data_IF_071785933621
#
_entry.id   IF_071785933621
#
_cell.length_a   1.000
_cell.length_b   1.000
_cell.length_c   1.000
_cell.angle_alpha   90.00
_cell.angle_beta   90.00
_cell.angle_gamma   90.00
#
_symmetry.space_group_name_H-M   'P 1'
#
loop_
_entity.id
_entity.type
_entity.pdbx_description
1 polymer ?
#
# COMPACT_ATOMS: atom_id res chain seq x y z
N UNK A 1 22.52 13.67 -3.56
CA UNK A 1 21.62 14.88 -3.77
C UNK A 1 20.91 14.67 -5.32
N UNK A 2 21.30 14.44 -5.97
CA UNK A 2 20.26 14.01 -7.27
C UNK A 2 18.93 13.36 -7.30
N UNK A 3 19.03 11.84 -6.25
CA UNK A 3 17.52 11.64 -6.21
C UNK A 3 16.28 12.64 -5.21
N UNK A 4 17.19 13.63 -4.26
CA UNK A 4 16.17 13.95 -3.83
C UNK A 4 15.59 15.32 -4.66
N UNK A 5 16.43 15.93 -5.31
CA UNK A 5 16.37 17.17 -6.26
C UNK A 5 15.04 16.51 -7.57
N UNK A 6 15.27 15.44 -7.52
CA UNK A 6 14.35 14.34 -8.79
C UNK A 6 13.14 14.64 -8.41
N UNK A 7 12.70 14.30 -7.20
CA UNK A 7 11.50 14.32 -6.22
C UNK A 7 11.28 15.70 -6.13
N UNK A 8 12.14 16.33 -5.92
CA UNK A 8 11.55 17.97 -5.27
C UNK A 8 10.65 18.62 -6.75
N UNK A 9 11.74 18.60 -7.85
CA UNK A 9 11.61 18.67 -9.57
C UNK A 9 9.82 18.24 -9.93
N UNK A 10 10.06 16.92 -9.52
CA UNK A 10 8.54 16.29 -9.60
C UNK A 10 7.32 17.00 -8.45
N UNK A 11 7.15 17.74 -7.32
CA UNK A 11 6.96 18.05 -7.12
C UNK A 11 6.25 19.48 -7.66
N UNK A 12 7.44 20.51 -8.21
CA UNK A 12 7.49 21.62 -8.62
C UNK A 12 6.21 21.15 -10.03
N UNK A 13 6.53 20.30 -10.60
CA UNK A 13 5.86 19.98 -11.81
C UNK A 13 4.41 19.38 -11.97
N UNK A 14 4.01 18.86 -10.61
CA UNK A 14 2.60 18.57 -9.83
C UNK A 14 1.93 19.88 -9.59
N UNK A 15 2.74 20.85 -9.05
CA UNK A 15 1.88 22.13 -8.40
C UNK A 15 1.76 23.20 -9.86
N UNK A 16 2.54 22.94 -10.62
CA UNK A 16 2.43 23.36 -11.70
C UNK A 16 1.25 23.12 -12.94
N UNK A 17 1.19 21.53 -13.05
CA UNK A 17 -0.05 20.44 -13.75
C UNK A 17 -1.48 21.01 -12.73
N UNK A 18 -1.21 21.89 -11.46
CA UNK A 18 -2.79 22.12 -10.98
C UNK A 18 -2.98 20.89 -9.95
N UNK A 19 -1.92 19.82 -9.60
CA UNK A 19 -2.47 19.00 -8.32
C UNK A 19 -2.80 19.69 -7.19
N UNK A 20 -3.23 19.56 -5.90
CA UNK A 20 -3.29 20.12 -4.40
C UNK A 20 -2.89 19.32 -3.79
N UNK A 21 -2.17 18.27 -3.85
CA UNK A 21 -0.82 17.33 -2.72
C UNK A 21 -0.25 16.42 -3.80
N UNK A 22 0.89 16.04 -3.21
CA UNK A 22 1.89 14.96 -3.74
C UNK A 22 1.75 13.83 -2.51
N UNK A 23 1.96 12.54 -2.82
CA UNK A 23 1.85 11.72 -2.07
C UNK A 23 3.29 10.95 -2.12
N UNK A 24 4.04 11.40 -1.28
CA UNK A 24 5.73 10.70 -0.95
C UNK A 24 5.47 9.11 -0.70
N UNK A 25 6.20 8.57 -1.36
CA UNK A 25 5.66 6.85 -1.25
C UNK A 25 6.82 5.86 -0.14
N UNK A 26 6.20 5.89 0.86
CA UNK A 26 6.96 4.98 1.87
C UNK A 26 6.55 3.49 2.14
N UNK A 27 5.96 3.02 1.06
CA UNK A 27 5.49 1.79 1.25
C UNK A 27 5.82 0.48 0.38
N UNK A 28 5.44 -0.16 0.03
CA UNK A 28 5.30 -1.84 -0.79
C UNK A 28 6.94 -1.79 -0.82
N UNK A 29 7.98 -1.71 -0.12
CA UNK A 29 9.11 -2.09 -0.65
C UNK A 29 9.88 -1.28 -1.68
N UNK A 30 9.11 -0.12 -1.81
CA UNK A 30 9.90 1.02 -2.67
C UNK A 30 11.02 2.01 -2.41
N UNK A 31 11.72 2.52 -2.26
CA UNK A 31 12.86 3.49 -2.14
C UNK A 31 12.39 3.95 -0.68
N UNK A 32 11.10 4.78 -0.60
CA UNK A 32 11.04 5.08 0.47
C UNK A 32 10.87 4.38 1.72
N UNK A 33 10.16 3.41 1.67
CA UNK A 33 9.79 2.07 2.42
C UNK A 33 11.50 1.34 3.09
N UNK A 34 12.28 0.99 1.73
CA UNK A 34 13.85 1.01 1.96
C UNK A 34 14.38 1.79 2.82
N UNK A 35 14.43 3.05 2.50
CA UNK A 35 15.69 3.77 3.72
C UNK A 35 14.54 3.19 5.22
N UNK A 36 13.48 3.19 5.14
CA UNK A 36 13.07 2.89 6.62
C UNK A 36 13.41 1.38 7.06
N UNK A 37 14.09 0.60 6.34
CA UNK A 37 14.57 -1.03 6.35
C UNK A 37 15.86 -0.93 6.47
N UNK A 38 16.75 -0.17 6.46
CA UNK A 38 18.05 0.63 5.99
C UNK A 38 18.80 0.47 7.42
N UNK A 39 18.83 -0.81 8.15
CA UNK A 39 19.34 -0.73 9.45
C UNK A 39 21.04 -0.97 9.35
N UNK A 40 21.47 -1.46 8.60
CA UNK A 40 22.65 -2.03 8.60
C UNK A 40 23.37 -0.59 7.51
N UNK A 41 23.10 0.29 7.13
CA UNK A 41 23.25 1.18 5.93
C UNK A 41 24.89 1.86 6.33
N UNK A 42 25.46 1.96 6.17
CA UNK A 42 26.59 2.80 6.58
C UNK A 42 26.68 4.14 6.20
N UNK A 43 27.04 5.45 7.21
CA UNK A 43 26.10 6.56 6.33
C UNK A 43 24.84 7.59 6.61
N UNK A 44 25.15 8.38 6.40
CA UNK A 44 23.73 9.37 6.49
C UNK A 44 22.06 8.87 6.20
N UNK A 45 22.06 8.18 5.20
CA UNK A 45 20.55 7.43 4.48
C UNK A 45 20.57 5.69 5.48
N UNK A 46 21.28 5.53 6.43
CA UNK A 46 20.99 4.50 7.45
C UNK A 46 21.52 4.18 8.93
N UNK A 47 21.22 3.32 9.43
CA UNK A 47 21.59 3.17 10.73
C UNK A 47 20.10 4.30 12.13
N UNK A 48 20.73 4.66 12.46
CA UNK A 48 19.67 5.81 13.51
C UNK A 48 18.54 5.93 12.61
N UNK A 49 16.98 6.08 13.21
CA UNK A 49 15.82 6.55 13.05
C UNK A 49 16.43 8.12 12.01
N UNK A 50 16.66 8.53 12.59
CA UNK A 50 17.02 10.18 12.06
C UNK A 50 17.71 9.93 10.32
N UNK A 51 18.68 9.14 10.68
CA UNK A 51 19.31 8.93 8.69
C UNK A 51 18.44 8.10 8.02
N UNK A 52 17.70 7.57 8.62
CA UNK A 52 16.60 6.69 7.55
C UNK A 52 15.50 7.80 7.28
N UNK A 53 15.16 8.34 8.13
CA UNK A 53 14.26 9.22 8.02
C UNK A 53 14.29 10.29 7.36
N UNK A 54 16.16 10.59 7.01
CA UNK A 54 16.64 11.81 6.18
C UNK A 54 15.87 12.29 4.58
N UNK A 55 16.10 10.90 4.30
CA UNK A 55 15.50 10.83 2.26
C UNK A 55 14.30 11.90 2.50
N UNK A 56 12.99 11.00 3.02
CA UNK A 56 11.72 12.20 3.30
C UNK A 56 11.44 13.66 3.85
N UNK A 57 13.04 13.25 4.75
CA UNK A 57 12.81 15.13 5.42
C UNK A 57 13.15 16.31 4.76
N UNK A 58 14.34 16.10 3.87
CA UNK A 58 15.08 16.29 3.03
C UNK A 58 14.29 16.52 1.20
N UNK A 59 13.26 15.64 1.07
CA UNK A 59 12.49 15.92 -0.03
C UNK A 59 11.31 16.96 0.42
N UNK A 60 10.49 16.77 1.85
CA UNK A 60 10.05 17.44 2.33
C UNK A 60 10.17 18.85 2.40
N UNK A 61 11.73 19.09 3.08
CA UNK A 61 12.00 20.76 3.04
C UNK A 61 11.92 20.81 1.32
N UNK A 62 12.75 20.54 0.23
CA UNK A 62 12.83 20.86 -0.95
C UNK A 62 11.65 21.08 -1.24
N UNK A 63 10.58 20.50 -1.41
CA UNK A 63 8.69 20.55 -1.87
C UNK A 63 8.57 21.78 -1.75
N UNK A 64 8.50 21.94 -0.11
CA UNK A 64 8.04 23.10 0.76
C UNK A 64 8.57 24.22 0.06
N UNK A 65 9.87 24.27 -0.18
CA UNK A 65 10.58 26.12 -0.68
C UNK A 65 10.34 25.77 -2.11
N UNK A 66 10.30 24.93 -2.77
CA UNK A 66 10.16 24.91 -4.86
C UNK A 66 9.32 24.93 -4.73
N UNK A 67 7.93 24.37 -4.30
CA UNK A 67 6.65 24.11 -4.39
C UNK A 67 5.42 24.74 -3.63
N UNK A 68 5.92 26.29 -2.82
CA UNK A 68 4.98 26.51 -1.87
C UNK A 68 3.66 26.75 -2.13
N UNK A 69 2.82 25.54 -1.34
CA UNK A 69 1.45 25.62 -0.85
C UNK A 69 0.88 24.26 -2.12
N UNK A 70 1.56 23.56 -2.25
CA UNK A 70 1.93 22.13 -2.55
C UNK A 70 1.60 21.68 -1.40
N UNK A 71 0.59 20.69 -0.81
CA UNK A 71 0.06 19.67 -0.03
C UNK A 71 0.97 18.35 -0.16
N UNK A 72 1.19 17.89 1.19
CA UNK A 72 2.28 16.60 1.06
C UNK A 72 0.93 15.53 1.88
N UNK A 73 1.40 14.52 1.71
CA UNK A 73 0.72 13.32 2.11
C UNK A 73 1.84 12.69 1.91
N UNK A 74 1.69 11.00 2.92
CA UNK A 74 2.60 9.99 2.87
C UNK A 74 1.80 8.84 2.88
N UNK A 75 2.06 7.79 2.48
CA UNK A 75 1.47 6.45 2.17
C UNK A 75 2.58 5.54 2.97
N UNK A 76 2.56 4.96 3.23
CA UNK A 76 3.40 4.17 4.84
C UNK A 76 2.87 2.53 4.77
N UNK A 77 3.62 1.93 4.57
CA UNK A 77 3.73 0.26 5.01
C UNK A 77 3.88 0.22 6.30
N UNK A 78 3.02 0.28 7.64
CA UNK A 78 3.18 0.32 8.67
C UNK A 78 3.80 -0.70 9.09
N UNK A 79 3.54 -1.86 8.37
CA UNK A 79 3.89 -3.14 9.07
C UNK A 79 4.56 -3.68 7.76
N UNK A 80 6.11 -4.85 7.96
CA UNK A 80 6.53 -5.78 7.02
C UNK A 80 6.64 -7.04 8.05
N UNK A 81 6.67 -8.20 7.07
CA UNK A 81 7.28 -9.01 7.55
C UNK A 81 8.66 -9.70 6.77
N UNK A 82 9.14 -11.06 7.27
CA UNK A 82 10.45 -11.26 6.73
C UNK A 82 9.68 -12.04 4.93
N UNK A 83 10.48 -12.16 4.15
CA UNK A 83 10.24 -12.20 2.82
C UNK A 83 9.53 -13.99 2.90
N UNK A 84 8.30 -14.21 1.54
CA UNK A 84 7.93 -15.46 2.00
C UNK A 84 8.09 -16.04 0.45
N UNK A 85 8.16 -17.22 0.50
CA UNK A 85 8.64 -18.54 -0.35
C UNK A 85 7.74 -19.23 -1.07
N UNK A 86 7.55 -19.65 -1.86
CA UNK A 86 6.69 -21.06 -2.48
C UNK A 86 7.12 -21.94 -1.68
N UNK A 87 6.15 -22.70 -0.38
CA UNK A 87 6.74 -23.73 0.03
C UNK A 87 6.10 -25.10 -1.06
N UNK A 88 6.45 -26.33 -0.80
CA UNK A 88 6.12 -27.39 -1.11
C UNK A 88 4.60 -27.94 -1.42
N UNK A 89 3.83 -27.52 -1.32
CA UNK A 89 2.27 -27.50 -1.28
C UNK A 89 1.76 -26.40 -2.17
N UNK A 90 2.83 -25.59 -2.78
CA UNK A 90 2.19 -24.51 -3.11
C UNK A 90 2.04 -23.24 -2.32
N UNK A 91 1.78 -23.54 -1.07
CA UNK A 91 1.75 -22.31 0.02
C UNK A 91 2.58 -21.05 0.05
N UNK A 92 2.38 -19.92 1.03
CA UNK A 92 3.24 -19.34 1.46
C UNK A 92 3.89 -19.60 2.27
N UNK A 93 5.51 -19.73 2.49
CA UNK A 93 6.22 -20.12 3.84
C UNK A 93 7.21 -18.90 3.93
N UNK A 94 7.43 -18.49 5.25
CA UNK A 94 8.61 -17.09 5.57
C UNK A 94 10.14 -18.08 5.21
N UNK A 95 10.52 -17.34 4.54
CA UNK A 95 12.10 -17.59 4.24
C UNK A 95 12.79 -18.12 5.21
N UNK A 96 13.82 -18.78 5.11
CA UNK A 96 14.68 -18.71 6.19
C UNK A 96 15.65 -18.26 7.03
N UNK A 97 15.66 -17.49 7.72
CA UNK A 97 16.22 -16.86 7.81
C UNK A 97 17.30 -17.11 9.46
N UNK A 98 18.46 -16.92 9.51
CA UNK A 98 19.39 -16.71 10.78
C UNK A 98 19.65 -15.80 11.52
N UNK A 99 19.45 -15.67 12.44
CA UNK A 99 19.39 -14.95 13.67
C UNK A 99 18.07 -14.88 14.87
N UNK A 100 18.76 -14.65 16.01
CA UNK A 100 17.47 -14.34 17.20
C UNK A 100 16.41 -13.48 16.63
N UNK A 101 16.74 -12.46 16.02
CA UNK A 101 16.53 -10.93 15.68
C UNK A 101 16.37 -11.19 14.56
N UNK A 102 14.76 -10.44 13.47
CA UNK A 102 15.13 -10.09 12.26
C UNK A 102 14.63 -8.71 12.27
N UNK A 103 15.31 -7.45 12.22
CA UNK A 103 15.79 -6.24 11.77
C UNK A 103 15.31 -5.63 10.45
N UNK A 104 15.19 -6.43 9.65
CA UNK A 104 14.21 -5.84 8.68
C UNK A 104 13.52 -5.22 8.03
N UNK A 105 12.50 -5.61 9.35
CA UNK A 105 10.91 -5.61 9.15
C UNK A 105 10.76 -4.52 9.61
N UNK A 106 10.29 -2.99 8.76
CA UNK A 106 10.15 -2.05 9.48
C UNK A 106 8.77 -2.20 9.99
N UNK A 107 8.37 -1.53 11.11
CA UNK A 107 7.34 -2.08 11.93
C UNK A 107 7.32 -3.45 12.50
N UNK A 108 8.16 -3.92 12.44
CA UNK A 108 8.11 -5.61 12.96
C UNK A 108 8.68 -5.53 14.42
N UNK A 109 8.52 -6.77 15.16
CA UNK A 109 9.01 -6.72 16.56
C UNK A 109 9.73 -8.10 16.92
N UNK A 110 10.29 -8.03 15.53
CA UNK A 110 11.57 -8.84 15.62
C UNK A 110 12.23 -10.03 15.58
N UNK A 111 10.36 -10.87 15.29
CA UNK A 111 10.45 -12.24 14.90
C UNK A 111 10.17 -12.48 13.91
N UNK A 112 9.97 -11.32 12.68
CA UNK A 112 10.18 -11.69 11.75
C UNK A 112 8.53 -11.95 10.82
N UNK A 113 7.42 -12.65 11.88
CA UNK A 113 6.48 -12.24 11.75
C UNK A 113 5.53 -11.22 12.40
N UNK A 114 5.19 -10.97 13.63
CA UNK A 114 5.06 -9.79 14.85
C UNK A 114 5.23 -8.02 14.11
N UNK A 115 4.14 -7.49 14.71
CA UNK A 115 4.44 -6.46 14.35
C UNK A 115 4.31 -5.45 15.76
N UNK A 116 5.24 -4.65 15.84
CA UNK A 116 5.49 -3.68 16.56
C UNK A 116 4.96 -2.20 16.23
N UNK A 117 4.25 -1.04 16.94
CA UNK A 117 4.01 -0.20 16.05
C UNK A 117 4.63 1.06 16.52
N UNK A 118 5.24 0.83 17.41
CA UNK A 118 6.24 2.14 18.21
C UNK A 118 6.98 2.73 17.23
N UNK A 119 7.95 2.08 15.84
CA UNK A 119 8.42 2.65 15.10
C UNK A 119 7.64 3.49 14.12
N UNK A 120 6.47 3.01 13.43
CA UNK A 120 5.79 3.77 13.04
C UNK A 120 5.07 4.87 13.44
N UNK A 121 4.58 4.72 14.69
CA UNK A 121 4.30 5.95 15.61
C UNK A 121 4.90 6.75 15.74
N UNK A 122 6.40 6.07 15.80
CA UNK A 122 7.58 7.63 15.87
C UNK A 122 7.93 8.61 14.08
N UNK A 123 7.58 7.59 13.32
CA UNK A 123 7.82 8.51 12.29
C UNK A 123 6.02 9.21 12.38
N UNK A 124 4.77 8.77 12.19
CA UNK A 124 3.75 9.08 12.22
C UNK A 124 3.96 11.05 13.07
N UNK A 125 4.99 10.82 14.38
CA UNK A 125 5.04 11.98 15.27
C UNK A 125 6.06 12.79 13.74
N UNK A 126 6.77 11.93 13.44
CA UNK A 126 7.72 13.17 12.53
C UNK A 126 6.87 13.45 10.98
N UNK A 127 6.01 12.93 10.79
CA UNK A 127 5.18 13.53 10.06
C UNK A 127 4.40 14.85 10.70
N UNK A 128 3.80 14.54 11.92
CA UNK A 128 3.19 15.80 12.48
C UNK A 128 4.27 16.99 12.56
N UNK A 129 5.22 16.80 12.60
CA UNK A 129 6.63 18.05 13.12
C UNK A 129 7.08 18.75 12.06
N UNK A 130 7.11 17.87 10.55
CA UNK A 130 6.80 18.57 9.06
C UNK A 130 5.19 19.08 9.07
N UNK A 131 4.51 18.90 9.44
CA UNK A 131 3.12 19.60 9.14
C UNK A 131 2.93 18.76 8.08
N UNK A 132 2.88 17.72 7.85
CA UNK A 132 1.94 16.75 7.03
C UNK A 132 0.76 16.41 7.57
N UNK A 133 -0.12 16.17 7.23
CA UNK A 133 -1.46 15.91 7.81
C UNK A 133 -2.34 14.56 7.26
N UNK A 134 -2.08 14.51 5.89
CA UNK A 134 -2.98 13.46 5.55
C UNK A 134 -1.54 12.00 5.15
N UNK A 135 -2.28 10.51 5.72
CA UNK A 135 -1.44 9.46 5.79
C UNK A 135 -2.54 8.67 5.10
N UNK A 136 -1.67 7.70 4.11
CA UNK A 136 -2.78 6.54 3.42
C UNK A 136 -1.70 5.36 4.64
N UNK A 137 -2.40 4.70 5.28
CA UNK A 137 -1.93 2.96 5.89
C UNK A 137 -1.89 1.76 4.78
N UNK A 138 -1.12 1.25 4.93
CA UNK A 138 -0.97 0.31 4.54
C UNK A 138 -0.19 -1.17 5.00
N UNK A 139 0.52 -1.65 4.35
CA UNK A 139 1.14 -3.44 4.98
C UNK A 139 2.13 -3.69 3.77
N UNK A 140 3.14 -4.51 4.48
CA UNK A 140 3.86 -5.39 3.38
C UNK A 140 4.74 -4.39 2.41
N UNK A 141 5.51 -5.59 1.55
CA UNK A 141 6.23 -4.93 0.20
C UNK A 141 5.68 -6.21 -0.93
N UNK A 142 6.22 -5.92 -2.33
CA UNK A 142 6.14 -6.69 -3.12
C UNK A 142 6.46 -8.07 -3.16
N UNK A 143 7.33 -8.57 -2.45
CA UNK A 143 7.63 -9.73 -1.81
C UNK A 143 6.51 -10.51 -1.33
N UNK A 144 5.91 -9.67 -0.11
CA UNK A 144 5.20 -10.02 0.39
C UNK A 144 3.43 -9.71 -0.14
N UNK A 145 3.57 -10.61 -1.21
CA UNK A 145 1.93 -9.89 -1.69
C UNK A 145 0.49 -10.22 -1.02
N UNK A 146 0.50 -11.14 0.10
CA UNK A 146 -0.90 -11.56 0.83
C UNK A 146 -0.72 -10.41 1.92
N UNK A 147 0.08 -10.04 2.29
CA UNK A 147 0.00 -8.79 3.28
C UNK A 147 -0.56 -7.40 2.46
N UNK A 148 -0.14 -7.17 1.58
CA UNK A 148 -0.41 -5.85 0.74
C UNK A 148 -1.89 -6.15 0.26
N UNK A 149 -1.97 -7.04 -0.78
CA UNK A 149 -3.11 -7.30 -1.41
C UNK A 149 -3.51 -8.55 -0.89
N UNK A 150 -4.53 -8.70 0.20
CA UNK A 150 -5.15 -10.28 0.53
C UNK A 150 -6.10 -10.62 -1.10
N UNK A 151 -6.01 -11.57 -1.16
CA UNK A 151 -6.34 -12.24 -2.04
C UNK A 151 -6.48 -13.83 -2.03
N UNK A 152 -8.01 -14.56 -2.58
CA UNK A 152 -7.52 -16.10 -2.65
C UNK A 152 -6.49 -16.99 -3.64
N UNK A 153 -7.05 -15.67 -5.27
CA UNK A 153 -6.03 -16.05 -6.31
C UNK A 153 -4.82 -15.32 -5.94
N UNK A 154 -3.93 -16.16 -6.30
CA UNK A 154 -1.70 -15.60 -6.28
C UNK A 154 -2.06 -15.07 -7.18
N UNK A 155 -1.04 -13.56 -7.37
CA UNK A 155 -0.75 -13.28 -8.45
C UNK A 155 0.15 -14.42 -9.46
N UNK A 156 -0.15 -13.98 -10.69
CA UNK A 156 1.05 -14.88 -11.78
C UNK A 156 2.70 -14.66 -10.98
N UNK A 157 2.98 -16.06 -10.64
CA UNK A 157 4.23 -16.35 -10.68
C UNK A 157 4.32 -16.59 -8.40
N UNK A 158 3.30 -16.24 -7.98
CA UNK A 158 2.94 -15.93 -6.72
C UNK A 158 2.66 -17.23 -6.30
N UNK A 159 2.97 -17.11 -4.87
CA UNK A 159 2.40 -19.09 -4.02
C UNK A 159 0.78 -18.60 -3.66
N UNK A 160 0.43 -19.47 -3.13
CA UNK A 160 -1.08 -19.87 -2.23
C UNK A 160 -0.89 -18.77 -1.19
N UNK A 161 -1.51 -17.93 -0.60
CA UNK A 161 -1.73 -17.26 0.38
C UNK A 161 -1.74 -18.13 2.03
N UNK A 162 -0.83 -17.49 2.96
CA UNK A 162 -0.43 -18.92 4.24
C UNK A 162 -1.34 -18.53 5.01
N UNK A 163 -2.77 -17.92 5.14
CA UNK A 163 -3.62 -17.20 5.60
C UNK A 163 -5.04 -16.99 4.99
N UNK A 164 -6.09 -16.75 5.72
CA UNK A 164 -7.43 -16.33 4.90
C UNK A 164 -7.06 -15.02 4.92
N UNK A 165 -7.18 -14.58 3.58
CA UNK A 165 -7.11 -13.20 3.38
C UNK A 165 -8.02 -12.18 4.12
N UNK A 166 -9.26 -12.76 4.25
CA UNK A 166 -10.29 -12.14 5.43
C UNK A 166 -9.26 -11.37 6.46
N UNK A 167 -8.02 -12.26 7.02
CA UNK A 167 -7.31 -12.10 7.96
C UNK A 167 -6.12 -10.93 7.78
N UNK A 168 -5.87 -10.85 6.58
CA UNK A 168 -4.82 -10.19 6.12
C UNK A 168 -5.67 -8.72 5.86
N UNK A 169 -7.13 -8.62 5.58
CA UNK A 169 -7.56 -7.06 5.67
C UNK A 169 -7.88 -6.89 6.94
N UNK A 170 -8.25 -7.88 7.89
CA UNK A 170 -8.84 -7.30 9.33
C UNK A 170 -7.54 -6.26 9.79
N UNK A 171 -6.44 -7.25 9.58
CA UNK A 171 -4.83 -6.86 9.91
C UNK A 171 -4.80 -4.99 9.63
N UNK A 172 -5.12 -5.19 8.34
CA UNK A 172 -4.67 -3.62 7.33
C UNK A 172 -5.98 -2.56 8.39
N UNK A 173 -6.94 -3.06 8.72
CA UNK A 173 -7.95 -1.91 9.45
C UNK A 173 -7.30 -2.12 10.70
N UNK A 174 -7.05 -3.22 11.66
CA UNK A 174 -7.00 -2.84 12.98
C UNK A 174 -4.91 -2.13 13.49
N UNK A 175 -4.74 -2.42 12.51
CA UNK A 175 -3.40 -1.67 12.21
C UNK A 175 -3.71 0.38 11.75
N UNK A 176 -4.62 0.34 11.12
CA UNK A 176 -5.39 2.06 10.54
C UNK A 176 -5.42 2.37 11.70
N UNK A 177 -6.45 1.36 12.39
CA UNK A 177 -6.83 1.97 13.72
C UNK A 177 -6.37 2.39 15.01
N UNK A 178 -5.71 1.40 15.34
CA UNK A 178 -4.76 1.22 16.37
C UNK A 178 -3.68 3.07 16.55
N UNK A 179 -2.96 2.94 14.65
CA UNK A 179 -2.31 4.21 14.59
C UNK A 179 -3.15 5.45 14.93
N UNK A 180 -4.13 5.35 14.43
CA UNK A 180 -5.12 6.69 14.63
C UNK A 180 -5.79 7.16 15.91
N UNK A 181 -6.16 5.97 16.57
CA UNK A 181 -5.86 5.86 17.92
C UNK A 181 -4.49 6.85 18.92
N UNK A 182 -3.38 6.35 18.48
CA UNK A 182 -2.55 7.15 19.21
C UNK A 182 -1.76 8.21 18.93
N UNK A 183 -2.32 8.77 17.63
CA UNK A 183 -1.91 9.77 16.67
C UNK A 183 -3.30 10.48 15.69
N UNK A 184 -4.09 11.13 16.42
CA UNK A 184 -5.26 11.10 16.16
C UNK A 184 -5.48 12.89 15.20
N UNK A 185 -4.27 13.23 15.86
CA UNK A 185 -4.44 14.39 14.73
C UNK A 185 -3.88 14.59 13.66
N UNK A 186 -3.69 13.18 12.82
CA UNK A 186 -3.50 12.89 11.83
C UNK A 186 -4.31 12.26 10.81
N UNK A 187 -4.83 12.77 9.39
CA UNK A 187 -5.60 12.12 8.83
C UNK A 187 -5.54 10.96 8.03
N UNK A 188 -6.47 9.84 8.57
CA UNK A 188 -6.17 8.29 7.89
C UNK A 188 -6.93 7.79 6.58
N UNK A 189 -5.93 7.63 5.63
CA UNK A 189 -6.72 6.89 4.22
C UNK A 189 -6.41 5.04 4.76
N UNK A 190 -7.70 4.67 5.28
CA UNK A 190 -7.14 2.87 5.49
C UNK A 190 -7.33 2.08 3.91
N UNK A 191 -6.69 0.94 3.91
CA UNK A 191 -6.61 0.13 2.67
C UNK A 191 -7.20 -1.15 2.63
N UNK A 192 -7.16 -1.79 1.46
CA UNK A 192 -7.37 -3.44 1.59
C UNK A 192 -8.62 -3.67 1.37
N UNK A 193 -9.74 -2.80 1.34
CA UNK A 193 -10.83 -3.17 1.63
C UNK A 193 -11.40 -3.57 0.42
N UNK A 194 -10.73 -3.81 -0.92
CA UNK A 194 -11.15 -4.39 -2.08
C UNK A 194 -11.76 -5.94 -1.98
N UNK A 195 -10.98 -6.46 -1.19
CA UNK A 195 -11.38 -7.99 -0.99
C UNK A 195 -12.51 -8.12 0.10
N UNK A 196 -13.15 -7.19 0.39
CA UNK A 196 -14.44 -7.39 1.05
C UNK A 196 -16.08 -6.90 -0.04
N UNK A 197 -15.44 -6.94 -1.54
CA UNK A 197 -16.32 -7.10 -2.04
C UNK A 197 -17.97 -5.95 -1.99
N UNK A 198 -18.86 -6.80 -1.48
CA UNK A 198 -20.06 -6.53 -1.92
C UNK A 198 -20.18 -5.96 -0.01
N UNK A 199 -19.15 -6.45 0.91
CA UNK A 199 -19.26 -5.87 2.01
C UNK A 199 -18.84 -4.66 2.25
N UNK A 200 -17.81 -4.19 1.02
CA UNK A 200 -17.25 -3.19 1.40
C UNK A 200 -17.89 -2.08 2.06
N UNK A 201 -19.12 -1.78 1.58
CA UNK A 201 -19.55 -0.15 2.07
C UNK A 201 -19.80 -0.63 3.58
N UNK A 202 -20.55 -1.64 3.91
CA UNK A 202 -20.62 -1.51 5.34
C UNK A 202 -19.44 -1.80 6.01
N UNK A 203 -18.37 -2.45 6.21
CA UNK A 203 -17.42 -2.09 6.69
C UNK A 203 -16.75 -0.80 6.39
N UNK A 204 -16.77 -0.26 5.34
CA UNK A 204 -15.99 1.08 5.00
C UNK A 204 -17.07 2.13 6.13
N UNK A 205 -18.10 2.34 6.05
CA UNK A 205 -19.33 2.86 6.98
C UNK A 205 -18.83 2.53 8.24
N UNK A 206 -18.64 1.15 8.76
CA UNK A 206 -18.12 0.69 10.27
C UNK A 206 -17.21 1.82 10.73
N UNK A 207 -15.92 1.44 9.71
CA UNK A 207 -14.85 2.63 9.53
C UNK A 207 -14.23 3.47 10.21
N UNK A 208 -15.22 4.34 9.05
CA UNK A 208 -15.10 6.37 9.35
C UNK A 208 -16.30 6.25 10.63
N UNK A 209 -17.31 5.63 10.69
CA UNK A 209 -18.29 6.16 11.82
C UNK A 209 -17.93 5.35 13.24
N UNK A 210 -16.93 5.12 13.45
CA UNK A 210 -16.43 4.72 14.45
C UNK A 210 -14.73 5.06 14.67
N UNK A 211 -14.51 6.23 13.94
CA UNK A 211 -13.29 6.93 13.63
C UNK A 211 -12.16 5.92 13.37
N UNK A 212 -11.91 4.64 13.21
CA UNK A 212 -10.99 3.52 12.95
C UNK A 212 -10.11 4.48 12.30
N UNK A 213 -10.42 4.75 10.79
CA UNK A 213 -10.12 5.88 9.89
C UNK A 213 -10.96 7.03 9.54
N UNK A 214 -10.60 7.84 8.33
CA UNK A 214 -11.43 9.03 8.07
C UNK A 214 -11.82 8.50 6.78
N UNK A 215 -11.18 8.02 5.53
CA UNK A 215 -11.16 7.79 5.01
C UNK A 215 -11.04 6.48 4.47
N UNK A 216 -11.79 5.54 3.60
CA UNK A 216 -11.58 4.21 3.14
C UNK A 216 -11.15 4.39 1.94
N UNK A 217 -9.69 4.31 1.05
CA UNK A 217 -9.45 3.91 0.07
C UNK A 217 -9.39 2.59 -0.83
N UNK A 218 -9.68 3.23 -2.01
CA UNK A 218 -10.73 2.05 -3.22
C UNK A 218 -9.67 1.88 -4.22
N UNK A 219 -8.65 0.73 -4.29
CA UNK A 219 -7.90 0.78 -5.64
C UNK A 219 -8.94 -0.04 -6.78
N UNK A 220 -8.06 -1.32 -6.64
CA UNK A 220 -8.53 -2.24 -7.89
C UNK A 220 -9.90 -2.05 -8.14
N UNK A 221 -11.00 -1.79 -6.95
CA UNK A 221 -12.37 -1.69 -7.37
C UNK A 221 -12.74 -0.79 -8.25
N UNK A 222 -12.25 0.36 -8.18
CA UNK A 222 -12.40 1.59 -9.23
C UNK A 222 -12.35 1.23 -10.61
N UNK A 223 -11.49 0.53 -10.47
CA UNK A 223 -11.23 -0.08 -12.37
C UNK A 223 -12.19 -1.01 -12.95
N UNK A 224 -13.03 -1.90 -12.11
CA UNK A 224 -14.37 -2.37 -12.52
C UNK A 224 -15.39 -1.95 -12.48
N UNK A 225 -15.51 -0.85 -11.37
CA UNK A 225 -16.81 -0.49 -10.65
C UNK A 225 -16.51 1.34 -10.63
N UNK A 226 -16.04 1.82 -11.29
CA UNK A 226 -16.10 3.65 -11.27
C UNK A 226 -17.05 4.19 -10.46
N UNK A 227 -17.97 3.97 -10.89
CA UNK A 227 -19.25 4.97 -9.99
C UNK A 227 -19.39 3.99 -8.65
N UNK A 228 -19.06 3.43 -7.89
CA UNK A 228 -19.28 2.50 -6.61
C UNK A 228 -19.18 3.55 -5.81
N UNK A 229 -18.44 4.60 -5.74
CA UNK A 229 -19.09 5.46 -4.25
C UNK A 229 -20.38 6.41 -4.65
N UNK A 230 -20.50 6.78 -5.59
CA UNK A 230 -21.35 7.52 -5.93
C UNK A 230 -22.83 6.72 -6.10
N UNK A 231 -22.95 5.38 -6.63
CA UNK A 231 -23.65 4.03 -6.42
C UNK A 231 -24.10 4.10 -4.82
N UNK A 232 -23.11 3.80 -3.82
CA UNK A 232 -22.92 3.70 -2.36
C UNK A 232 -23.64 5.02 -1.59
N UNK A 233 -23.18 6.18 -2.13
CA UNK A 233 -23.73 7.22 -1.40
C UNK A 233 -25.25 7.60 -1.85
N UNK A 234 -25.69 7.53 -2.99
CA UNK A 234 -27.03 7.43 -3.40
C UNK A 234 -27.67 6.38 -2.88
N UNK A 235 -27.40 5.70 -1.81
CA UNK A 235 -28.44 4.62 -1.40
C UNK A 235 -28.62 3.37 -2.25
N UNK A 236 -27.96 2.77 -3.52
CA UNK A 236 -28.14 2.23 -4.67
C UNK A 236 -27.61 1.15 -4.24
N UNK A 237 -28.29 -0.37 -4.88
CA UNK A 237 -28.04 -1.61 -4.63
C UNK A 237 -26.51 -1.46 -5.85
N UNK A 238 -25.50 -2.35 -5.02
CA UNK A 238 -24.72 -2.73 -5.98
C UNK A 238 -24.47 -3.25 -7.07
N UNK A 239 -23.91 -2.95 -8.17
CA UNK A 239 -24.33 -3.73 -9.34
C UNK A 239 -23.23 -4.72 -9.34
N UNK A 240 -23.89 -6.45 -9.07
CA UNK A 240 -22.61 -7.43 -8.73
C UNK A 240 -21.93 -7.44 -10.01
N UNK A 241 -22.25 -7.95 -11.21
CA UNK A 241 -21.59 -7.74 -12.42
C UNK A 241 -20.07 -6.76 -12.30
N UNK A 242 -20.42 -5.82 -11.78
CA UNK A 242 -18.74 -4.57 -11.97
C UNK A 242 -18.43 -5.12 -10.28
N UNK A 243 -18.47 -6.00 -9.44
CA UNK A 243 -17.66 -6.01 -7.97
C UNK A 243 -15.84 -7.31 -8.54
N UNK A 244 -15.25 -6.54 -8.38
CA UNK A 244 -14.30 -6.96 -8.60
C UNK A 244 -13.60 -8.59 -7.93
N UNK A 245 -13.31 -9.42 -8.92
CA UNK A 245 -13.15 -10.56 -8.71
C UNK A 245 -11.79 -10.80 -8.15
N UNK A 246 -10.95 -9.79 -7.36
CA UNK A 246 -9.43 -9.86 -6.83
C UNK A 246 -8.72 -10.78 -7.59
N UNK A 247 -8.53 -11.33 -8.67
CA UNK A 247 -7.87 -11.87 -10.26
C UNK A 247 -6.62 -11.57 -9.75
N UNK A 248 -6.18 -10.12 -9.91
CA UNK A 248 -4.66 -9.46 -9.95
C UNK A 248 -4.44 -9.22 -11.26
N UNK A 249 -5.29 -9.01 -12.46
CA UNK A 249 -4.93 -8.76 -13.90
C UNK A 249 -4.70 -7.28 -14.01
N UNK A 250 -4.92 -6.50 -12.95
CA UNK A 250 -4.60 -5.07 -12.91
C UNK A 250 -3.49 -4.97 -12.95
N UNK A 251 -2.47 -5.88 -11.96
CA UNK A 251 -1.12 -5.65 -11.57
C UNK A 251 0.13 -6.63 -12.83
N UNK A 252 -0.67 -7.83 -12.94
CA UNK A 252 0.01 -9.04 -14.08
C UNK A 252 0.17 -8.11 -15.09
N UNK A 253 -1.14 -7.41 -15.68
CA UNK A 253 -0.56 -6.93 -17.03
C UNK A 253 0.25 -6.09 -17.07
N UNK A 254 0.96 -4.65 -15.88
CA UNK A 254 1.58 -4.39 -16.29
C UNK A 254 2.89 -4.65 -15.70
N UNK A 255 3.17 -5.75 -14.57
CA UNK A 255 4.05 -6.23 -15.01
C UNK A 255 4.97 -7.22 -15.46
N UNK A 256 4.34 -7.51 -16.93
CA UNK A 256 4.36 -7.38 -18.19
C UNK A 256 4.56 -7.14 -19.38
N UNK A 257 4.16 -5.42 -19.24
CA UNK A 257 4.94 -4.75 -20.21
C UNK A 257 3.51 -4.19 -20.59
N UNK A 258 1.84 -4.87 -20.60
CA UNK A 258 0.59 -4.32 -21.06
C UNK A 258 0.19 -3.28 -20.09
N UNK A 259 -1.28 -2.92 -20.67
CA UNK A 259 -1.88 -1.25 -19.88
C UNK A 259 -2.35 -2.07 -18.61
N UNK A 260 -2.48 -1.16 -17.38
CA UNK A 260 -3.22 -1.63 -16.32
C UNK A 260 -4.72 -1.54 -17.06
N UNK A 261 -5.61 -2.40 -16.10
CA UNK A 261 -6.98 -2.20 -16.56
C UNK A 261 -7.44 -3.71 -15.72
N UNK A 262 -9.08 -4.00 -16.22
CA UNK A 262 -10.17 -5.14 -15.71
C UNK A 262 -10.27 -5.53 -16.55
N UNK A 263 -9.48 -6.48 -17.32
CA UNK A 263 -9.64 -7.35 -18.01
C UNK A 263 -10.23 -8.78 -17.88
N UNK A 264 -11.12 -8.70 -17.22
CA UNK A 264 -12.00 -9.64 -16.10
C UNK A 264 -13.50 -9.01 -16.46
N UNK A 265 -13.78 -7.58 -16.22
CA UNK A 265 -15.21 -7.22 -16.06
C UNK A 265 -15.68 -6.03 -16.95
N UNK A 266 -14.26 -5.39 -17.11
CA UNK A 266 -14.68 -3.90 -18.28
C UNK A 266 -14.68 -5.00 -19.52
N UNK A 267 -15.22 -4.07 -20.63
CA UNK A 267 -15.65 -4.84 -21.71
C UNK A 267 -14.49 -3.64 -22.53
N UNK A 268 -13.72 -2.84 -22.60
CA UNK A 268 -12.59 -2.19 -23.07
C UNK A 268 -11.45 -2.76 -22.50
N UNK A 269 -11.35 -3.81 -22.01
CA UNK A 269 -9.76 -4.28 -21.57
C UNK A 269 -9.87 -5.82 -21.92
N UNK A 270 -11.55 -6.50 -22.08
CA UNK A 270 -11.85 -7.94 -22.37
C UNK A 270 -11.67 -7.81 -23.92
N UNK A 271 -11.82 -6.82 -24.52
CA UNK A 271 -12.05 -7.14 -25.75
C UNK A 271 -10.41 -6.92 -26.37
N UNK A 272 -9.52 -6.46 -25.66
CA UNK A 272 -8.26 -6.31 -25.96
C UNK A 272 -7.08 -7.07 -26.41
N UNK A 273 -6.18 -7.14 -27.48
CA UNK A 273 -4.98 -8.50 -27.73
C UNK A 273 -4.60 -8.85 -26.28
N UNK A 274 -4.54 -7.96 -25.29
CA UNK A 274 -3.73 -7.93 -24.21
C UNK A 274 -4.72 -9.01 -22.82
N UNK A 275 -5.49 -9.07 -23.36
CA UNK A 275 -6.11 -10.36 -22.61
C UNK A 275 -6.06 -11.47 -22.80
N UNK A 276 -5.90 -12.26 -24.21
CA UNK A 276 -5.25 -13.43 -24.20
C UNK A 276 -3.89 -13.35 -23.81
N UNK A 277 -3.29 -12.49 -24.00
CA UNK A 277 -1.66 -12.96 -23.70
C UNK A 277 -1.80 -12.87 -22.09
N UNK A 278 -2.37 -12.32 -21.41
CA UNK A 278 -2.33 -12.43 -19.89
C UNK A 278 -3.31 -13.83 -19.59
N UNK A 279 -3.73 -14.19 -20.46
CA UNK A 279 -4.66 -15.94 -20.20
C UNK A 279 -3.37 -16.38 -20.54
N UNK A 280 -2.63 -16.39 -21.57
CA UNK A 280 -1.61 -17.20 -21.74
C UNK A 280 -0.49 -17.23 -20.89
N UNK A 281 -0.51 -16.42 -20.26
CA UNK A 281 0.80 -16.42 -19.12
C UNK A 281 0.26 -17.05 -18.15
N UNK A 282 -1.04 -17.29 -17.27
CA UNK A 282 -1.76 -17.57 -16.46
C UNK A 282 -1.33 -19.30 -16.33
N UNK A 283 -1.74 -19.85 -17.74
CA UNK A 283 -1.69 -20.91 -17.96
C UNK A 283 -0.59 -21.93 -18.03
N UNK A 284 0.80 -21.17 -18.28
CA UNK A 284 1.97 -21.53 -18.17
C UNK A 284 3.04 -22.37 -16.76
N UNK A 285 1.69 -21.38 -16.28
CA UNK A 285 2.72 -21.88 -14.67
C UNK A 285 1.70 -22.70 -13.80
#
# INVERSE_FOLDING_TARGET
ARLIEDFVRAGKLAQRAGFDFVDIKHCHGYLGHEFLSAIDRPGYYGGSFENRTRFLREIVAGTRTEAPGLDIAVRLSAFDFLPFERGADGRGEPSAFRGDRYPYAFGGDGTGLGINLAEPLAFLGLLVKMGIKLVCISGGAGYNPHLLRPALVPPLGGYRPPEDPLAGVTRLISVTEELKRQRPELVYVGSGYSYLQRWLPNVAQSAVRHGMADFVGIGRMSLCYPDIVADILAGRTLKGQFICRVCGDCMAAPANGMVSGCYTLDDFYRNRPEYQQLRRLKMKK
#
